data_IF_987402516884
#
_entry.id   IF_987402516884
#
_cell.length_a   1.000
_cell.length_b   1.000
_cell.length_c   1.000
_cell.angle_alpha   90.00
_cell.angle_beta   90.00
_cell.angle_gamma   90.00
#
_symmetry.space_group_name_H-M   'P 1'
#
loop_
_entity.id
_entity.type
_entity.pdbx_description
1 polymer ?
#
# COMPACT_ATOMS: atom_id res chain seq x y z
N UNK A 1 -32.37 -7.51 19.56
CA UNK A 1 -31.87 -6.04 19.17
C UNK A 1 -30.38 -6.00 20.13
N UNK A 2 -29.24 -6.87 19.17
CA UNK A 2 -27.97 -7.42 19.74
C UNK A 2 -27.64 -5.78 18.82
N UNK A 3 -26.79 -5.29 20.15
CA UNK A 3 -25.54 -4.19 20.00
C UNK A 3 -24.17 -4.95 19.40
N UNK A 4 -24.01 -4.09 17.82
CA UNK A 4 -22.81 -4.48 17.50
C UNK A 4 -21.68 -3.90 17.90
N UNK A 5 -21.02 -4.08 19.01
CA UNK A 5 -19.79 -3.48 19.73
C UNK A 5 -19.10 -3.14 18.51
N UNK A 6 -18.63 -1.74 18.38
CA UNK A 6 -17.88 -1.39 16.85
C UNK A 6 -16.36 -1.38 17.75
N UNK A 7 -15.93 -2.52 17.70
CA UNK A 7 -14.50 -2.75 17.84
C UNK A 7 -13.50 -2.56 17.02
N UNK A 8 -13.76 -1.28 16.57
CA UNK A 8 -12.38 -0.56 15.97
C UNK A 8 -11.09 -0.30 16.86
N UNK A 9 -10.12 -1.50 17.37
CA UNK A 9 -9.04 -1.45 17.90
C UNK A 9 -8.39 -1.32 17.00
N UNK A 10 -7.41 -0.29 16.98
CA UNK A 10 -6.25 -0.05 15.96
C UNK A 10 -5.43 -1.45 16.69
N UNK A 11 -4.93 -2.14 16.01
CA UNK A 11 -3.56 -3.40 16.04
C UNK A 11 -2.69 -2.64 17.04
N UNK A 12 -2.76 -3.66 18.21
CA UNK A 12 -1.57 -3.38 19.23
C UNK A 12 -0.68 -3.31 18.43
N UNK A 13 -0.02 -1.70 18.37
CA UNK A 13 1.45 -1.61 17.52
C UNK A 13 2.75 -2.25 18.83
N UNK A 14 3.14 -3.49 17.94
CA UNK A 14 4.37 -4.02 18.69
C UNK A 14 5.47 -2.76 19.35
N UNK A 15 6.07 -1.91 18.49
CA UNK A 15 7.12 -1.43 18.85
C UNK A 15 6.93 0.13 19.28
N UNK A 16 5.41 0.24 20.23
CA UNK A 16 4.95 1.16 20.87
C UNK A 16 5.02 0.70 22.41
N UNK A 17 5.56 1.33 23.10
CA UNK A 17 4.97 1.51 24.86
C UNK A 17 3.06 1.37 24.82
N UNK A 18 2.89 0.66 25.66
CA UNK A 18 1.66 0.89 25.57
C UNK A 18 1.12 2.07 25.96
N UNK A 19 0.18 3.09 25.84
CA UNK A 19 0.01 4.25 26.69
C UNK A 19 -1.56 3.09 27.49
N UNK A 20 -0.89 4.61 28.60
CA UNK A 20 -1.95 3.83 30.11
C UNK A 20 -3.02 4.88 30.28
N UNK A 21 -3.54 6.03 29.39
CA UNK A 21 -4.81 6.62 29.22
C UNK A 21 -5.28 7.32 28.18
N UNK A 22 -6.25 7.43 27.78
CA UNK A 22 -7.01 8.04 26.59
C UNK A 22 -6.09 9.22 25.97
N UNK A 23 -5.76 10.50 26.79
CA UNK A 23 -4.68 11.88 26.56
C UNK A 23 -3.61 10.85 25.70
N UNK A 24 -2.88 9.69 26.16
CA UNK A 24 -1.88 9.21 25.51
C UNK A 24 -2.35 8.37 24.53
N UNK A 25 -3.19 8.29 24.17
CA UNK A 25 -3.47 7.45 22.66
C UNK A 25 -3.58 8.42 21.90
N UNK A 26 -4.17 9.49 21.95
CA UNK A 26 -4.59 11.02 21.00
C UNK A 26 -3.06 11.07 20.65
N UNK A 27 -2.29 11.55 21.71
CA UNK A 27 -0.67 11.57 21.91
C UNK A 27 -0.03 10.83 20.23
N UNK A 28 -0.28 9.72 20.91
CA UNK A 28 0.63 8.47 20.22
C UNK A 28 0.23 8.84 18.52
N UNK A 29 -1.22 8.86 18.34
CA UNK A 29 -1.84 9.05 16.94
C UNK A 29 -1.34 10.18 16.43
N UNK A 30 -1.17 11.55 16.97
CA UNK A 30 -0.87 12.23 16.85
C UNK A 30 0.51 12.42 16.13
N UNK A 31 1.51 11.96 16.72
CA UNK A 31 2.62 11.62 16.25
C UNK A 31 2.64 10.78 15.25
N UNK A 32 2.26 10.09 15.13
CA UNK A 32 2.08 9.19 13.80
C UNK A 32 1.34 9.56 12.34
N UNK A 33 0.81 10.58 12.85
CA UNK A 33 -0.15 11.29 11.83
C UNK A 33 0.90 12.36 11.24
N UNK A 34 1.61 12.97 12.28
CA UNK A 34 2.83 13.92 11.95
C UNK A 34 3.53 13.23 11.08
N UNK A 35 4.06 12.25 11.53
CA UNK A 35 5.53 11.31 11.13
C UNK A 35 5.42 10.99 9.48
N UNK A 36 4.08 10.27 9.89
CA UNK A 36 3.57 9.93 7.94
C UNK A 36 3.25 10.66 7.31
N UNK A 37 2.70 12.55 7.07
CA UNK A 37 2.64 13.67 6.90
C UNK A 37 4.52 13.65 6.38
N UNK A 38 5.14 14.23 7.32
CA UNK A 38 6.40 14.66 7.05
C UNK A 38 7.40 13.54 6.59
N UNK A 39 7.07 12.54 6.67
CA UNK A 39 7.82 11.30 5.98
C UNK A 39 7.39 11.18 4.37
N UNK A 40 6.19 11.08 4.25
CA UNK A 40 6.08 11.14 2.30
C UNK A 40 5.60 12.45 1.90
N UNK A 41 6.03 13.83 2.91
CA UNK A 41 6.09 14.63 2.04
C UNK A 41 8.07 15.07 1.78
N UNK A 42 8.85 14.63 2.55
CA UNK A 42 10.33 14.43 1.96
C UNK A 42 11.36 13.45 2.21
N UNK A 43 10.37 12.55 2.85
CA UNK A 43 11.38 11.30 3.13
C UNK A 43 11.55 11.00 4.91
N UNK A 44 12.39 9.90 4.99
CA UNK A 44 12.72 9.24 6.31
C UNK A 44 13.84 10.18 7.11
N UNK A 45 15.01 10.22 5.70
CA UNK A 45 16.10 10.82 6.55
C UNK A 45 15.65 12.20 6.81
N UNK A 46 14.90 13.26 5.87
CA UNK A 46 14.98 14.48 6.04
C UNK A 46 14.03 15.07 7.27
N UNK A 47 13.62 14.04 8.15
CA UNK A 47 12.49 14.05 9.17
C UNK A 47 13.28 13.72 10.28
N UNK A 48 13.46 14.73 10.68
CA UNK A 48 13.62 14.95 12.18
C UNK A 48 12.79 14.77 13.04
N UNK A 49 13.05 14.10 14.62
CA UNK A 49 11.84 14.14 15.13
C UNK A 49 11.55 15.34 16.31
N UNK A 50 12.63 16.47 16.65
CA UNK A 50 11.95 17.69 17.11
C UNK A 50 10.99 18.06 15.75
N UNK A 51 10.60 18.01 14.73
CA UNK A 51 9.95 18.40 13.85
C UNK A 51 8.49 17.64 13.80
N UNK A 52 8.56 16.46 13.98
CA UNK A 52 7.91 15.44 14.43
C UNK A 52 6.83 15.78 15.57
N UNK A 53 7.96 16.18 16.63
CA UNK A 53 7.52 16.61 17.75
C UNK A 53 6.30 18.00 17.70
N UNK A 54 6.53 18.66 17.52
CA UNK A 54 6.32 20.33 16.91
C UNK A 54 5.39 19.78 16.07
N UNK A 55 5.16 19.27 15.12
CA UNK A 55 4.10 19.19 13.95
C UNK A 55 2.53 18.42 15.01
N UNK A 56 3.19 17.66 15.77
CA UNK A 56 1.88 16.93 16.61
C UNK A 56 1.75 17.30 17.94
N UNK A 57 1.94 18.75 17.90
CA UNK A 57 1.68 19.57 19.05
C UNK A 57 2.43 18.55 20.66
N UNK A 58 3.18 18.15 20.03
CA UNK A 58 4.17 16.86 21.55
C UNK A 58 5.57 17.96 21.81
N UNK A 59 6.10 17.54 23.05
CA UNK A 59 7.21 17.66 23.08
C UNK A 59 8.67 16.51 22.56
N UNK A 60 9.53 16.55 22.09
CA UNK A 60 10.77 15.46 21.92
C UNK A 60 10.76 14.16 23.13
N UNK A 61 10.57 15.02 24.38
CA UNK A 61 10.47 13.96 25.63
C UNK A 61 9.16 13.01 25.43
N UNK A 62 8.09 13.62 25.19
CA UNK A 62 6.97 12.69 24.70
C UNK A 62 7.02 11.89 23.36
N UNK A 63 8.22 12.03 22.61
CA UNK A 63 8.69 11.17 21.77
C UNK A 63 9.20 9.95 22.54
N UNK A 64 10.36 10.62 22.81
CA UNK A 64 11.14 9.52 23.19
C UNK A 64 10.87 8.42 24.40
N UNK A 65 9.55 9.05 25.41
CA UNK A 65 8.64 8.06 26.05
C UNK A 65 8.23 6.95 25.65
N UNK A 66 7.79 6.83 24.23
CA UNK A 66 6.83 6.13 23.60
C UNK A 66 7.56 5.32 21.93
N UNK A 67 8.72 5.71 21.55
CA UNK A 67 9.58 5.71 20.56
C UNK A 67 10.77 5.42 21.17
N UNK A 68 11.69 4.24 21.50
CA UNK A 68 13.16 4.35 21.72
C UNK A 68 14.57 5.17 20.49
N UNK A 69 13.68 4.73 19.16
CA UNK A 69 14.22 5.42 18.26
C UNK A 69 13.52 5.85 17.20
N UNK A 70 13.69 6.63 15.62
CA UNK A 70 13.26 7.11 14.64
C UNK A 70 12.49 5.47 14.27
N UNK A 71 13.23 4.73 14.34
CA UNK A 71 13.10 3.46 13.59
C UNK A 71 11.90 2.43 14.40
N UNK A 72 11.68 2.67 15.57
CA UNK A 72 10.71 2.11 16.21
C UNK A 72 9.60 2.94 15.65
N UNK A 73 9.53 4.33 15.50
CA UNK A 73 8.55 4.57 14.77
C UNK A 73 7.98 4.21 13.38
N UNK A 74 9.13 4.42 12.66
CA UNK A 74 8.97 4.00 11.15
C UNK A 74 8.66 2.14 11.25
N UNK A 75 8.75 1.14 11.99
CA UNK A 75 7.91 0.43 12.34
C UNK A 75 6.30 0.26 12.80
N UNK A 76 5.76 1.27 13.75
CA UNK A 76 5.43 1.35 14.02
C UNK A 76 3.89 1.81 12.84
N UNK A 77 4.35 2.89 12.19
CA UNK A 77 3.87 3.23 10.95
C UNK A 77 3.63 2.06 9.43
N UNK A 78 4.74 1.32 9.21
CA UNK A 78 4.77 0.35 8.73
C UNK A 78 3.73 -0.64 8.95
N UNK A 79 2.76 -0.80 10.31
CA UNK A 79 2.26 -1.57 10.98
C UNK A 79 0.75 -1.34 10.87
N UNK A 80 0.78 0.04 10.71
CA UNK A 80 -0.60 1.00 10.82
C UNK A 80 -0.63 1.32 9.16
N UNK A 81 -0.03 1.31 8.36
CA UNK A 81 -0.19 1.50 6.66
C UNK A 81 -0.66 -0.15 6.07
N UNK A 82 0.02 -1.32 6.71
CA UNK A 82 -0.37 -2.51 6.14
C UNK A 82 -1.87 -2.63 6.90
N UNK A 83 -2.21 -2.48 7.97
CA UNK A 83 -3.83 -2.66 8.75
C UNK A 83 -4.66 -1.57 7.75
N UNK A 84 -4.34 -0.57 7.36
CA UNK A 84 -5.00 0.56 6.78
C UNK A 84 -5.39 -0.26 5.01
N UNK A 85 -4.43 -0.59 4.76
CA UNK A 85 -4.18 -0.98 2.94
C UNK A 85 -5.18 -2.33 3.23
N UNK A 86 -4.74 -3.23 4.20
CA UNK A 86 -5.92 -4.50 4.25
C UNK A 86 -6.98 -3.85 4.01
N UNK A 87 -7.76 -3.40 4.92
CA UNK A 87 -8.56 -2.60 5.01
C UNK A 87 -9.41 -1.90 3.67
N UNK A 88 -8.46 -1.46 3.13
CA UNK A 88 -8.81 -0.73 2.12
C UNK A 88 -8.91 -1.71 0.60
N UNK A 89 -8.25 -2.48 0.78
CA UNK A 89 -8.01 -3.37 -0.33
C UNK A 89 -9.24 -4.34 0.00
N UNK A 90 -10.30 -4.98 1.30
CA UNK A 90 -10.89 -5.12 1.43
C UNK A 90 -12.43 -4.98 0.86
N UNK A 91 -12.23 -3.68 1.07
CA UNK A 91 -13.39 -2.24 0.78
C UNK A 91 -13.64 -2.59 -0.80
N UNK A 92 -12.18 -2.30 -1.58
CA UNK A 92 -12.05 -1.91 -3.09
C UNK A 92 -12.47 -3.15 -4.10
N UNK A 93 -11.77 -4.44 -3.20
CA UNK A 93 -11.80 -5.81 -3.81
C UNK A 93 -13.09 -6.66 -3.82
N UNK A 94 -13.98 -5.97 -3.15
CA UNK A 94 -15.33 -6.81 -3.18
C UNK A 94 -16.27 -6.98 -4.24
N UNK A 95 -16.23 -8.08 -4.42
CA UNK A 95 -16.79 -8.35 -6.23
C UNK A 95 -18.35 -7.76 -5.90
N UNK A 96 -19.11 -7.83 -4.92
CA UNK A 96 -20.66 -7.26 -4.86
C UNK A 96 -20.25 -5.40 -5.29
N UNK A 97 -19.33 -4.75 -5.47
CA UNK A 97 -19.36 -3.76 -6.03
C UNK A 97 -19.28 -3.19 -7.58
N UNK A 98 -18.50 -4.42 -7.97
CA UNK A 98 -18.41 -4.65 -9.01
C UNK A 98 -19.30 -5.38 -9.92
N UNK A 99 -20.30 -5.93 -9.88
CA UNK A 99 -21.04 -6.84 -10.71
C UNK A 99 -21.55 -6.66 -11.81
N UNK A 100 -21.84 -5.28 -12.59
CA UNK A 100 -21.96 -4.57 -13.07
C UNK A 100 -20.53 -3.62 -14.01
N UNK A 101 -19.72 -3.67 -13.55
CA UNK A 101 -18.44 -3.28 -14.23
C UNK A 101 -17.72 -4.24 -15.06
N UNK A 102 -17.48 -3.54 -16.29
CA UNK A 102 -16.25 -4.25 -17.29
C UNK A 102 -15.05 -4.52 -16.59
N UNK A 103 -14.62 -5.87 -16.81
CA UNK A 103 -12.76 -6.25 -16.37
C UNK A 103 -12.45 -5.18 -16.69
N UNK A 104 -12.34 -3.95 -17.84
CA UNK A 104 -11.72 -3.04 -18.30
C UNK A 104 -11.54 -1.64 -17.44
N UNK A 105 -12.78 -1.54 -16.81
CA UNK A 105 -13.12 -0.19 -15.65
C UNK A 105 -12.70 -0.41 -14.42
N UNK A 106 -12.67 -1.86 -14.39
CA UNK A 106 -11.90 -2.75 -12.76
C UNK A 106 -10.48 -2.73 -12.71
N UNK A 107 -9.91 -3.10 -13.80
CA UNK A 107 -8.39 -3.00 -14.34
C UNK A 107 -8.24 -1.35 -14.08
N UNK A 108 -8.88 -0.72 -14.68
CA UNK A 108 -7.97 1.41 -14.79
C UNK A 108 -8.48 1.71 -13.14
N UNK A 109 -9.29 1.37 -12.57
CA UNK A 109 -9.74 1.48 -11.36
C UNK A 109 -8.49 0.74 -10.25
N UNK A 110 -8.18 -0.22 -10.38
CA UNK A 110 -7.41 -0.75 -9.13
C UNK A 110 -6.06 -0.02 -9.57
N UNK A 111 -5.23 0.17 -11.17
CA UNK A 111 -3.86 0.56 -11.38
C UNK A 111 -4.24 2.42 -10.53
N UNK A 112 -5.29 3.05 -11.10
CA UNK A 112 -4.83 4.23 -10.64
C UNK A 112 -4.93 4.71 -9.33
N UNK A 113 -6.12 3.64 -8.21
CA UNK A 113 -5.38 3.96 -6.84
C UNK A 113 -3.99 3.41 -6.69
N UNK A 114 -3.41 2.36 -7.04
CA UNK A 114 -2.23 1.65 -6.78
C UNK A 114 -1.32 2.96 -7.29
N UNK A 115 -1.25 3.89 -8.02
CA UNK A 115 -0.63 4.90 -8.47
C UNK A 115 -1.11 6.23 -7.75
N UNK A 116 -1.95 6.49 -7.40
CA UNK A 116 -2.36 7.61 -6.30
C UNK A 116 -1.64 7.22 -5.17
N UNK A 117 -1.74 5.80 -4.30
CA UNK A 117 -1.18 5.91 -3.04
C UNK A 117 0.42 5.85 -3.32
N UNK A 118 0.61 5.50 -4.25
CA UNK A 118 2.24 5.15 -4.47
C UNK A 118 2.82 6.70 -4.59
N UNK A 119 2.05 7.69 -4.95
CA UNK A 119 2.43 8.84 -5.44
C UNK A 119 2.42 9.96 -3.70
N UNK A 120 1.13 9.77 -3.37
CA UNK A 120 1.07 10.52 -2.22
C UNK A 120 1.45 10.19 -0.45
N UNK A 121 2.51 9.04 -0.82
CA UNK A 121 2.44 7.95 -0.01
C UNK A 121 4.15 8.08 -0.47
N UNK A 122 5.15 8.51 -1.53
CA UNK A 122 6.29 8.45 -1.93
C UNK A 122 7.84 7.79 -1.32
N UNK A 123 7.50 9.00 -0.17
CA UNK A 123 8.45 9.30 0.73
C UNK A 123 8.46 8.32 2.08
N UNK A 124 7.43 7.71 2.38
CA UNK A 124 7.21 6.70 3.47
C UNK A 124 7.53 5.78 2.50
N UNK A 125 6.70 5.20 1.66
CA UNK A 125 7.03 3.71 0.71
C UNK A 125 8.38 3.74 0.39
N UNK A 126 8.99 4.45 0.39
CA UNK A 126 10.65 4.92 -0.07
C UNK A 126 10.99 4.32 1.05
N UNK A 127 10.58 4.37 2.30
CA UNK A 127 11.82 4.56 3.63
C UNK A 127 10.99 3.03 4.33
N UNK A 128 10.31 2.30 3.84
CA UNK A 128 9.93 1.28 3.75
C UNK A 128 10.52 0.26 2.82
N UNK A 129 10.86 0.57 1.79
CA UNK A 129 11.48 -0.37 0.64
C UNK A 129 13.01 -0.10 1.04
N UNK A 130 13.44 0.79 1.59
CA UNK A 130 14.80 1.09 2.01
C UNK A 130 15.28 -0.08 3.75
N UNK A 131 14.01 -0.37 4.15
CA UNK A 131 14.25 -1.17 5.38
C UNK A 131 13.79 -2.53 4.80
N UNK A 132 13.12 -2.96 4.09
CA UNK A 132 13.03 -4.31 3.55
C UNK A 132 14.40 -5.15 3.02
N UNK A 133 15.41 -4.36 3.11
CA UNK A 133 16.99 -4.89 3.18
C UNK A 133 17.48 -5.26 4.21
N UNK A 134 17.24 -4.81 5.68
CA UNK A 134 17.83 -5.18 6.21
C UNK A 134 17.46 -5.36 7.32
N UNK A 135 15.60 -5.65 7.34
CA UNK A 135 14.63 -5.70 8.47
C UNK A 135 13.57 -7.26 7.83
N UNK A 136 13.31 -7.84 8.24
CA UNK A 136 12.96 -9.02 7.60
C UNK A 136 11.45 -8.73 8.08
N UNK A 137 11.28 -7.80 8.86
CA UNK A 137 9.57 -7.60 9.38
C UNK A 137 9.11 -7.16 8.51
N UNK A 138 10.01 -5.79 7.71
CA UNK A 138 9.56 -5.15 7.00
C UNK A 138 8.69 -5.97 5.66
N UNK A 139 9.88 -7.16 5.13
CA UNK A 139 9.83 -7.62 3.99
C UNK A 139 8.25 -8.92 4.26
N UNK A 140 8.11 -9.31 5.82
CA UNK A 140 6.69 -10.38 6.37
C UNK A 140 5.88 -9.76 5.72
N UNK A 141 5.29 -8.31 6.07
CA UNK A 141 4.38 -7.32 5.98
C UNK A 141 4.17 -7.12 4.78
N UNK A 142 4.87 -6.82 3.75
CA UNK A 142 4.95 -6.40 2.16
C UNK A 142 4.44 -8.08 1.96
N UNK A 143 5.12 -8.78 1.68
CA UNK A 143 4.60 -10.13 1.54
C UNK A 143 2.75 -10.55 1.70
N UNK A 144 2.43 -10.49 3.61
CA UNK A 144 1.46 -10.71 3.96
C UNK A 144 0.51 -9.83 3.10
N UNK A 145 0.59 -7.97 2.51
CA UNK A 145 -0.30 -7.18 2.28
C UNK A 145 -0.40 -7.93 0.36
N UNK A 146 0.59 -8.11 -0.38
CA UNK A 146 0.70 -8.62 -1.20
C UNK A 146 -0.10 -10.18 -1.59
N UNK A 147 -0.15 -10.55 -0.42
CA UNK A 147 -1.11 -12.34 -0.65
C UNK A 147 -2.12 -11.38 -0.84
N UNK A 148 -3.13 -11.02 0.67
CA UNK A 148 -4.22 -10.52 0.71
C UNK A 148 -4.66 -9.78 -0.61
N UNK A 149 -3.73 -8.58 -0.98
CA UNK A 149 -4.51 -8.07 -2.18
C UNK A 149 -4.59 -8.79 -3.42
N UNK A 150 -3.46 -9.96 -3.52
CA UNK A 150 -3.65 -11.09 -4.84
C UNK A 150 -5.29 -12.10 -4.78
N UNK A 151 -4.91 -12.40 -3.31
CA UNK A 151 -6.24 -13.15 -3.57
C UNK A 151 -7.63 -12.13 -3.55
N UNK A 152 -7.90 -11.20 -3.17
CA UNK A 152 -8.83 -10.59 -3.30
C UNK A 152 -9.12 -10.10 -4.88
N UNK A 153 -8.10 -9.37 -5.11
CA UNK A 153 -8.13 -9.75 -6.69
C UNK A 153 -8.80 -10.54 -7.27
N UNK A 154 -7.85 -12.26 -7.52
CA UNK A 154 -8.28 -12.85 -7.92
C UNK A 154 -9.72 -13.37 -7.95
N UNK A 155 -10.34 -13.27 -6.40
CA UNK A 155 -11.64 -13.53 -6.41
C UNK A 155 -12.58 -12.18 -7.26
N UNK A 156 -12.42 -11.23 -7.06
CA UNK A 156 -13.06 -10.73 -8.08
C UNK A 156 -12.69 -10.73 -9.70
N UNK A 157 -11.94 -10.64 -10.11
CA UNK A 157 -11.77 -11.54 -11.87
C UNK A 157 -12.00 -12.44 -11.68
N UNK A 158 -11.91 -13.86 -11.09
CA UNK A 158 -12.85 -14.66 -11.34
C UNK A 158 -14.33 -14.80 -11.40
N UNK A 159 -14.72 -13.86 -10.73
CA UNK A 159 -16.74 -12.71 -10.65
C UNK A 159 -16.95 -12.49 -12.18
N UNK A 160 -15.61 -12.26 -12.68
CA UNK A 160 -15.39 -11.78 -14.31
C UNK A 160 -15.28 -12.26 -15.24
N UNK A 161 -15.04 -14.08 -15.30
CA UNK A 161 -14.47 -14.98 -15.94
C UNK A 161 -14.68 -15.33 -17.39
N UNK A 162 -15.88 -14.72 -17.77
CA UNK A 162 -16.27 -14.86 -18.92
C UNK A 162 -15.31 -13.70 -20.17
N UNK A 163 -15.08 -12.82 -19.33
CA UNK A 163 -14.30 -11.43 -19.77
C UNK A 163 -12.68 -12.18 -19.83
N UNK A 164 -12.37 -13.10 -19.19
CA UNK A 164 -10.54 -13.14 -19.53
C UNK A 164 -10.68 -14.70 -20.15
N UNK A 165 -9.44 -14.28 -21.49
CA UNK A 165 -9.20 -15.57 -21.87
C UNK A 165 -7.81 -15.93 -21.90
N UNK A 166 -7.05 -15.55 -20.34
CA UNK A 166 -5.80 -15.98 -20.06
C UNK A 166 -6.63 -17.42 -19.43
N UNK A 167 -5.62 -18.60 -19.94
CA UNK A 167 -5.59 -19.91 -19.57
C UNK A 167 -5.91 -20.50 -17.88
N UNK A 168 -5.13 -19.41 -17.43
CA UNK A 168 -5.14 -19.44 -15.38
C UNK A 168 -5.39 -17.87 -15.22
N UNK A 169 -6.66 -17.57 -14.99
CA UNK A 169 -6.88 -16.22 -14.31
C UNK A 169 -6.36 -15.78 -13.22
N UNK A 170 -6.23 -16.85 -12.29
CA UNK A 170 -5.49 -16.74 -10.97
C UNK A 170 -4.18 -16.40 -11.08
N UNK A 171 -3.33 -17.25 -11.91
CA UNK A 171 -1.88 -16.53 -12.01
C UNK A 171 -1.66 -15.19 -12.52
N UNK A 172 -2.82 -15.34 -14.26
CA UNK A 172 -2.64 -13.95 -14.69
C UNK A 172 -2.67 -12.85 -13.77
N UNK A 173 -3.84 -12.92 -12.92
CA UNK A 173 -4.09 -11.76 -12.14
C UNK A 173 -2.89 -11.40 -11.65
N UNK A 174 -2.06 -11.97 -10.58
CA UNK A 174 -1.28 -12.09 -9.84
C UNK A 174 0.18 -11.36 -10.39
N UNK A 175 0.53 -12.11 -11.58
CA UNK A 175 1.57 -11.52 -12.75
C UNK A 175 1.30 -10.12 -13.15
N UNK A 176 -0.12 -9.80 -13.31
CA UNK A 176 -0.44 -8.17 -13.87
C UNK A 176 -0.20 -7.49 -12.98
N UNK A 177 -0.50 -7.87 -11.74
CA UNK A 177 -0.48 -6.95 -10.04
C UNK A 177 1.27 -6.49 -9.87
N UNK A 178 1.84 -8.13 -10.36
CA UNK A 178 3.68 -8.56 -9.97
C UNK A 178 3.90 -7.09 -11.05
N UNK A 179 3.65 -7.13 -12.02
CA UNK A 179 3.79 -5.98 -12.93
C UNK A 179 3.88 -4.24 -13.07
N UNK A 180 2.70 -4.16 -12.09
CA UNK A 180 1.75 -2.46 -11.99
C UNK A 180 3.13 -2.64 -10.68
N UNK A 181 3.29 -3.39 -9.56
CA UNK A 181 4.28 -3.07 -8.41
C UNK A 181 5.62 -2.98 -8.68
N UNK A 182 6.34 -3.92 -9.46
CA UNK A 182 7.46 -3.67 -10.02
C UNK A 182 7.98 -1.97 -10.90
N UNK A 183 6.68 -1.57 -11.61
CA UNK A 183 6.99 -0.21 -12.07
C UNK A 183 6.57 0.46 -11.07
N UNK A 184 5.45 0.92 -9.93
CA UNK A 184 5.67 1.54 -8.97
C UNK A 184 6.87 1.91 -7.98
N UNK A 185 7.11 0.48 -7.69
CA UNK A 185 8.40 0.23 -6.53
C UNK A 185 10.02 0.88 -7.65
N UNK A 186 10.07 1.52 -8.94
CA UNK A 186 10.93 1.47 -9.68
C UNK A 186 10.76 3.16 -9.47
N UNK A 187 9.82 3.92 -9.65
CA UNK A 187 9.28 5.24 -9.15
C UNK A 187 9.33 5.26 -8.20
N UNK A 188 9.27 4.87 -6.90
CA UNK A 188 10.00 5.01 -5.32
C UNK A 188 11.12 5.19 -5.05
N UNK A 189 11.82 3.97 -5.63
CA UNK A 189 13.30 3.89 -5.31
C UNK A 189 14.26 4.86 -6.51
N UNK A 190 13.85 4.70 -7.67
CA UNK A 190 14.65 5.62 -8.65
C UNK A 190 14.30 7.54 -9.27
N UNK A 191 13.14 7.71 -8.89
CA UNK A 191 12.22 9.10 -9.34
C UNK A 191 11.21 8.44 -10.30
N UNK A 192 11.00 9.08 -11.18
CA UNK A 192 10.68 9.16 -13.10
C UNK A 192 10.91 7.96 -13.33
N UNK A 193 9.98 7.20 -13.91
CA UNK A 193 10.07 5.93 -14.73
C UNK A 193 10.70 6.81 -16.29
N UNK A 194 11.38 6.42 -16.58
CA UNK A 194 11.82 6.93 -17.95
C UNK A 194 12.64 5.68 -18.89
N UNK A 195 12.02 5.73 -19.94
CA UNK A 195 12.71 4.56 -21.05
C UNK A 195 13.36 5.66 -22.03
N UNK A 196 14.51 5.34 -22.04
CA UNK A 196 15.40 6.32 -23.25
C UNK A 196 15.31 7.75 -23.51
N UNK A 197 14.41 7.96 -24.42
CA UNK A 197 13.91 9.69 -25.17
C UNK A 197 12.83 10.03 -24.01
N UNK A 198 11.73 9.19 -23.51
CA UNK A 198 10.49 9.03 -22.92
C UNK A 198 10.62 9.25 -21.52
N UNK A 199 9.40 10.43 -20.59
CA UNK A 199 9.62 10.28 -19.18
C UNK A 199 7.86 10.06 -18.51
N UNK A 200 7.60 9.37 -18.15
CA UNK A 200 6.23 9.03 -18.08
C UNK A 200 5.62 9.85 -16.78
N UNK A 201 4.38 10.76 -17.07
CA UNK A 201 3.72 11.16 -16.29
C UNK A 201 3.01 10.45 -15.51
N UNK A 202 2.22 10.45 -13.45
CA UNK A 202 1.52 9.18 -13.14
C UNK A 202 0.33 9.22 -14.12
N UNK A 203 -0.17 10.25 -15.13
CA UNK A 203 -1.78 9.98 -15.14
C UNK A 203 -0.94 9.44 -16.79
N UNK A 204 0.10 9.40 -17.62
CA UNK A 204 0.15 8.59 -18.85
C UNK A 204 1.01 7.20 -18.02
N UNK A 205 1.21 6.69 -16.55
CA UNK A 205 1.82 5.55 -16.34
C UNK A 205 0.92 4.68 -16.24
N UNK A 206 -0.18 5.42 -15.09
CA UNK A 206 -1.84 4.95 -14.39
C UNK A 206 -2.12 3.97 -15.79
N UNK A 207 -2.24 4.97 -17.15
CA UNK A 207 -2.79 4.42 -18.37
C UNK A 207 -2.08 3.43 -19.29
N UNK A 208 -0.76 3.51 -19.15
CA UNK A 208 -0.13 2.20 -20.00
C UNK A 208 -0.17 1.36 -18.99
N UNK A 209 0.12 0.96 -17.70
CA UNK A 209 -0.13 0.40 -16.83
C UNK A 209 -1.38 -0.52 -16.43
N UNK A 210 -2.21 0.46 -16.41
CA UNK A 210 -4.13 -0.65 -17.05
C UNK A 210 -4.01 -0.83 -18.66
N UNK A 211 -3.50 -0.68 -19.64
CA UNK A 211 -3.27 -1.48 -20.85
C UNK A 211 -2.86 -2.23 -20.44
N UNK A 212 -1.62 -2.55 -20.05
CA UNK A 212 -0.66 -3.49 -19.99
C UNK A 212 -1.59 -4.90 -18.92
N UNK A 213 -1.81 -4.36 -18.01
CA UNK A 213 -2.80 -5.05 -17.07
C UNK A 213 -3.86 -6.33 -17.66
N UNK A 214 -4.92 -5.32 -18.67
CA UNK A 214 -6.04 -5.59 -19.29
C UNK A 214 -5.62 -6.51 -20.24
N UNK A 215 -4.79 -6.28 -21.19
CA UNK A 215 -3.85 -7.21 -22.02
C UNK A 215 -3.14 -8.13 -21.75
N UNK A 216 -2.91 -8.24 -20.70
CA UNK A 216 -2.44 -9.46 -19.99
C UNK A 216 -3.93 -10.61 -19.79
N UNK A 217 -4.65 -10.30 -19.07
CA UNK A 217 -5.30 -11.00 -18.75
C UNK A 217 -6.76 -11.42 -20.39
N UNK A 218 -6.88 -10.15 -21.18
CA UNK A 218 -8.06 -10.54 -22.12
C UNK A 218 -7.33 -11.15 -23.51
N UNK A 219 -5.54 -10.80 -23.85
CA UNK A 219 -5.04 -11.49 -24.81
C UNK A 219 -5.11 -12.89 -25.02
N UNK A 220 -5.39 -14.04 -26.06
CA UNK A 220 -5.75 -15.30 -25.18
C UNK A 220 -4.06 -15.95 -25.47
N UNK A 221 -3.68 -16.77 -24.60
CA UNK A 221 -2.51 -17.77 -24.51
C UNK A 221 -2.99 -18.85 -25.53
N UNK A 222 -1.81 -18.82 -26.70
CA UNK A 222 -1.48 -20.10 -27.40
C UNK A 222 -1.20 -20.96 -26.83
N UNK A 223 -2.19 -22.03 -26.66
CA UNK A 223 -1.68 -23.59 -26.01
C UNK A 223 -0.23 -23.36 -26.59
N UNK A 224 0.66 -23.96 -25.50
CA UNK A 224 1.84 -24.36 -25.67
C UNK A 224 1.76 -26.10 -26.30
N UNK A 225 2.15 -25.76 -27.60
CA UNK A 225 2.81 -27.26 -28.42
C UNK A 225 3.76 -28.28 -26.85
N UNK A 226 3.31 -29.30 -26.43
CA UNK A 226 4.14 -29.77 -25.75
C UNK A 226 4.53 -31.02 -27.38
#
# INVERSE_FOLDING_TARGET
MVLIQDDTRIPVLRWVRPPQQARSQQTLDRILDAAEALMSEKGFDDTPVAEIARRAGSSVGAFYSRFPDKDALLRALNERFLAEAIATADAALDPARWQRTAIAEIAAAVVRFLVEIHREQRGLLRAFAQRMRVDPEFQSRRERLAQHVSAGLSALLLAHRAEIQHADPQRAAAFALTMVFGALEHTILFGELRSGAFAWTDEELSTELARAFLAYLVVPTRPTQE
#
